data_IF_202232109842
#
_entry.id   IF_202232109842
#
_cell.length_a   1.000
_cell.length_b   1.000
_cell.length_c   1.000
_cell.angle_alpha   90.00
_cell.angle_beta   90.00
_cell.angle_gamma   90.00
#
_symmetry.space_group_name_H-M   'P 1'
#
loop_
_entity.id
_entity.type
_entity.pdbx_description
1 polymer ?
#
# COMPACT_ATOMS: atom_id res chain seq x y z
N UNK A 1 -11.29 -63.92 39.35
CA UNK A 1 -10.87 -62.92 40.10
C UNK A 1 -10.74 -61.34 38.65
N UNK A 2 -11.66 -60.97 38.13
CA UNK A 2 -11.49 -59.71 37.69
C UNK A 2 -11.03 -58.48 38.07
N UNK A 3 -9.95 -57.86 37.74
CA UNK A 3 -9.21 -56.77 38.51
C UNK A 3 -10.20 -55.41 37.33
N UNK A 4 -10.76 -54.85 37.95
CA UNK A 4 -11.54 -53.70 37.48
C UNK A 4 -10.67 -52.33 37.66
N UNK A 5 -9.65 -51.83 36.74
CA UNK A 5 -9.03 -50.81 36.57
C UNK A 5 -10.03 -50.14 37.03
N UNK A 6 -9.36 -48.14 37.58
CA UNK A 6 -10.43 -47.30 37.57
C UNK A 6 -11.03 -46.69 36.43
N UNK A 7 -12.17 -46.68 36.58
CA UNK A 7 -12.99 -45.50 35.63
C UNK A 7 -12.35 -44.23 35.35
N UNK A 8 -11.68 -43.35 34.56
CA UNK A 8 -11.43 -42.37 34.44
C UNK A 8 -12.94 -41.25 34.59
N UNK A 9 -12.78 -40.63 35.55
CA UNK A 9 -14.43 -39.78 35.23
C UNK A 9 -14.25 -39.14 34.63
N UNK A 10 -15.02 -38.81 33.80
CA UNK A 10 -14.90 -37.94 32.27
C UNK A 10 -15.78 -36.57 32.50
N UNK A 11 -16.24 -36.26 33.47
CA UNK A 11 -17.47 -35.26 34.14
C UNK A 11 -16.52 -34.04 34.69
N UNK A 12 -14.71 -34.13 34.79
CA UNK A 12 -14.50 -32.60 34.69
C UNK A 12 -14.11 -31.72 33.88
N UNK A 13 -14.63 -31.94 32.53
CA UNK A 13 -14.29 -31.02 31.08
C UNK A 13 -15.81 -30.31 31.60
N UNK A 14 -15.23 -29.00 32.52
CA UNK A 14 -16.85 -28.12 32.26
C UNK A 14 -16.60 -27.32 30.84
N UNK A 15 -18.11 -26.81 30.53
CA UNK A 15 -18.29 -25.75 29.49
C UNK A 15 -17.53 -24.72 29.15
N UNK A 16 -17.05 -24.36 30.38
CA UNK A 16 -15.99 -23.07 30.78
C UNK A 16 -14.84 -23.90 29.60
N UNK A 17 -14.29 -24.44 30.00
CA UNK A 17 -12.80 -24.85 29.49
C UNK A 17 -13.18 -24.76 27.58
N UNK A 18 -13.55 -25.55 27.41
CA UNK A 18 -13.95 -25.68 25.86
C UNK A 18 -14.31 -24.34 25.15
N UNK A 19 -14.93 -23.65 25.64
CA UNK A 19 -14.74 -22.34 25.40
C UNK A 19 -13.91 -21.08 25.31
N UNK A 20 -13.04 -21.13 26.26
CA UNK A 20 -11.79 -20.87 26.64
C UNK A 20 -10.45 -20.82 25.40
N UNK A 21 -10.64 -22.73 25.22
CA UNK A 21 -10.20 -22.62 24.51
C UNK A 21 -10.25 -22.32 22.74
N UNK A 22 -11.08 -22.65 22.62
CA UNK A 22 -11.92 -22.11 21.04
C UNK A 22 -11.36 -20.31 21.25
N UNK A 23 -11.56 -19.47 22.46
CA UNK A 23 -11.10 -17.99 22.23
C UNK A 23 -9.22 -18.35 22.10
N UNK A 24 -8.94 -19.08 22.48
CA UNK A 24 -7.46 -18.89 22.23
C UNK A 24 -7.31 -19.65 21.12
N UNK A 25 -7.85 -20.23 20.13
CA UNK A 25 -7.59 -20.91 19.08
C UNK A 25 -8.09 -19.69 18.14
N UNK A 26 -9.10 -18.63 18.20
CA UNK A 26 -9.35 -17.49 17.28
C UNK A 26 -8.29 -16.48 17.78
N UNK A 27 -7.76 -16.05 18.63
CA UNK A 27 -7.13 -15.65 18.76
C UNK A 27 -5.62 -15.61 18.29
N UNK A 28 -5.05 -16.84 17.91
CA UNK A 28 -4.13 -17.60 17.12
C UNK A 28 -4.31 -17.20 15.55
N UNK A 29 -5.21 -17.29 15.13
CA UNK A 29 -5.50 -16.58 13.76
C UNK A 29 -6.53 -15.61 13.51
N UNK A 30 -6.20 -14.94 14.15
CA UNK A 30 -6.26 -13.07 14.18
C UNK A 30 -5.62 -12.93 13.67
N UNK A 31 -5.75 -11.83 12.31
CA UNK A 31 -4.22 -11.13 11.84
C UNK A 31 -3.78 -10.51 12.60
N UNK A 32 -2.41 -10.02 12.70
CA UNK A 32 -1.69 -9.00 13.65
C UNK A 32 -2.67 -7.94 13.53
N UNK A 33 -2.70 -7.32 14.72
CA UNK A 33 -3.72 -6.23 14.54
C UNK A 33 -2.56 -5.26 13.41
N UNK A 34 -3.76 -4.56 13.10
CA UNK A 34 -2.62 -3.37 11.96
C UNK A 34 -1.96 -2.27 13.22
N UNK A 35 -0.16 -2.36 12.60
CA UNK A 35 0.37 -0.81 13.38
C UNK A 35 -0.34 -0.14 13.01
N UNK A 36 -1.03 1.06 14.36
CA UNK A 36 -1.53 2.19 14.23
C UNK A 36 -0.08 3.09 13.83
N UNK A 37 0.35 3.39 12.32
CA UNK A 37 0.83 4.05 12.37
C UNK A 37 0.03 5.31 12.04
N UNK A 38 0.31 6.31 13.42
CA UNK A 38 -0.79 7.27 12.88
C UNK A 38 -0.38 8.38 11.64
N UNK A 39 -1.71 8.54 11.18
CA UNK A 39 -1.45 9.67 9.61
C UNK A 39 -1.74 8.68 8.00
N UNK A 40 -2.18 7.31 8.57
CA UNK A 40 -2.50 6.27 7.31
C UNK A 40 -3.90 6.93 7.06
N UNK A 41 -4.41 7.22 5.78
CA UNK A 41 -6.09 8.06 5.01
C UNK A 41 -6.12 6.78 5.04
N UNK A 42 -7.42 6.47 5.50
CA UNK A 42 -8.47 4.89 5.23
C UNK A 42 -7.75 3.61 4.93
N UNK A 43 -8.21 2.99 6.05
CA UNK A 43 -7.51 1.67 5.86
C UNK A 43 -7.68 0.67 5.58
N UNK A 44 -9.27 1.00 5.22
CA UNK A 44 -10.35 0.10 4.61
C UNK A 44 -9.97 0.34 3.31
N UNK A 45 -10.08 -0.66 2.62
CA UNK A 45 -8.91 -1.54 1.24
C UNK A 45 -8.14 -1.49 0.97
N UNK A 46 -6.94 -1.59 2.09
CA UNK A 46 -5.61 -1.95 2.33
C UNK A 46 -5.76 -3.98 2.25
N UNK A 47 -6.11 -4.44 0.93
CA UNK A 47 -6.60 -5.72 0.70
C UNK A 47 -5.07 -6.91 -0.06
N UNK A 48 -4.06 -5.57 -0.46
CA UNK A 48 -3.11 -6.62 -0.95
C UNK A 48 -1.86 -6.19 -0.50
N UNK A 49 -1.09 -7.28 -0.09
CA UNK A 49 0.83 -7.56 0.55
C UNK A 49 1.05 -7.51 -0.87
N UNK A 50 2.74 -6.37 -0.92
CA UNK A 50 3.74 -6.45 -1.16
C UNK A 50 4.64 -7.36 -0.82
N UNK A 51 5.73 -7.46 -1.48
CA UNK A 51 6.76 -8.06 -1.33
C UNK A 51 7.91 -8.34 -0.27
N UNK A 52 8.01 -6.42 0.03
CA UNK A 52 8.07 -5.80 1.68
C UNK A 52 7.40 -6.24 2.88
N UNK A 53 6.13 -6.78 2.33
CA UNK A 53 5.07 -6.93 3.58
C UNK A 53 3.92 -5.89 3.48
N UNK A 54 3.87 -4.86 3.14
CA UNK A 54 3.23 -3.82 2.93
C UNK A 54 1.80 -3.58 2.41
N UNK A 55 0.82 -3.18 2.99
CA UNK A 55 -0.47 -3.55 2.47
C UNK A 55 -1.23 -2.48 1.48
N UNK A 56 -1.55 -2.61 0.33
CA UNK A 56 -1.53 -1.52 -0.93
C UNK A 56 -2.99 -1.78 -1.08
N UNK A 57 -3.62 -1.33 -2.17
CA UNK A 57 -5.57 -0.75 -2.09
C UNK A 57 -5.40 -1.94 -3.58
N UNK A 58 -4.56 -1.56 -4.76
CA UNK A 58 -4.79 -2.62 -5.59
C UNK A 58 -3.41 -3.32 -6.03
N UNK A 59 -3.52 -4.73 -7.25
CA UNK A 59 -2.53 -5.13 -7.83
C UNK A 59 -1.82 -4.13 -8.45
N UNK A 60 -2.19 -3.39 -8.71
CA UNK A 60 -1.45 -2.26 -9.80
C UNK A 60 -0.43 -1.61 -9.14
N UNK A 61 -0.92 -1.01 -7.55
CA UNK A 61 0.30 -0.94 -6.37
C UNK A 61 1.45 -1.56 -5.78
N UNK A 62 0.49 -3.08 -5.83
CA UNK A 62 1.41 -4.28 -5.57
C UNK A 62 2.99 -4.12 -6.62
N UNK A 63 2.73 -4.28 -7.91
CA UNK A 63 3.62 -4.36 -8.85
C UNK A 63 4.64 -3.15 -8.64
N UNK A 64 3.79 -1.75 -8.74
CA UNK A 64 4.81 -0.84 -8.85
C UNK A 64 5.52 -0.93 -7.24
N UNK A 65 5.15 -1.11 -5.71
CA UNK A 65 6.08 -1.03 -4.87
C UNK A 65 6.55 -2.41 -5.02
N UNK A 66 6.60 -3.64 -5.61
CA UNK A 66 7.56 -4.65 -5.65
C UNK A 66 8.65 -4.30 -7.08
N UNK A 67 8.48 -3.37 -7.56
CA UNK A 67 9.88 -2.85 -8.26
C UNK A 67 10.15 -2.21 -7.88
N UNK A 68 9.69 -0.99 -7.09
CA UNK A 68 10.19 0.06 -6.28
C UNK A 68 11.38 -0.66 -5.57
N UNK A 69 11.13 -2.03 -4.42
CA UNK A 69 11.55 -2.28 -3.24
C UNK A 69 12.70 -3.58 -4.49
N UNK A 70 12.81 -4.40 -5.66
CA UNK A 70 13.74 -4.92 -6.37
C UNK A 70 14.51 -4.09 -6.68
N UNK A 71 15.01 -2.49 -6.68
CA UNK A 71 15.72 -1.84 -7.00
C UNK A 71 16.64 -1.54 -6.06
N UNK A 72 15.92 -1.69 -4.62
CA UNK A 72 16.74 -0.52 -3.79
C UNK A 72 16.07 0.82 -3.09
N UNK A 73 14.96 1.03 -4.13
CA UNK A 73 14.61 2.44 -3.82
C UNK A 73 13.97 2.51 -2.57
N UNK A 74 14.38 3.57 -1.76
CA UNK A 74 13.27 4.30 -0.53
C UNK A 74 12.29 4.60 -0.77
N UNK A 75 11.09 4.58 -0.41
CA UNK A 75 9.91 4.63 -0.65
C UNK A 75 8.69 4.25 0.35
N UNK A 76 7.42 5.29 0.58
CA UNK A 76 6.64 5.83 1.14
C UNK A 76 5.33 5.35 0.58
N UNK A 77 4.64 4.05 1.10
CA UNK A 77 3.44 4.30 0.67
C UNK A 77 1.96 5.74 1.25
N UNK A 78 1.33 6.08 0.30
CA UNK A 78 0.54 6.85 0.64
C UNK A 78 0.75 7.96 2.11
N UNK A 79 2.13 8.29 2.07
CA UNK A 79 2.81 9.39 2.93
C UNK A 79 2.17 10.59 2.49
N UNK A 80 1.48 11.62 3.63
CA UNK A 80 1.49 12.60 3.82
C UNK A 80 2.17 13.95 3.27
N UNK A 81 1.55 14.13 2.49
CA UNK A 81 2.24 15.71 1.98
C UNK A 81 1.11 16.53 1.97
N UNK A 82 1.58 17.68 3.04
CA UNK A 82 0.97 18.63 3.14
C UNK A 82 1.99 20.56 2.42
N UNK A 83 1.24 21.34 1.85
CA UNK A 83 1.69 22.35 1.39
C UNK A 83 0.61 23.48 1.68
N UNK A 84 1.38 24.18 1.74
CA UNK A 84 0.45 25.44 2.15
C UNK A 84 -1.36 25.76 3.07
N UNK A 85 -1.35 24.39 3.63
CA UNK A 85 -2.32 23.84 4.42
C UNK A 85 -3.02 23.05 3.99
N UNK A 86 -2.81 22.66 2.41
CA UNK A 86 -3.60 20.98 2.18
C UNK A 86 -2.57 20.38 2.08
N UNK A 87 -3.58 19.21 2.16
CA UNK A 87 -3.28 18.04 2.48
C UNK A 87 -3.56 16.51 1.14
N UNK A 88 -2.17 16.14 0.33
CA UNK A 88 -2.49 15.46 -0.71
C UNK A 88 -1.97 13.94 0.18
N UNK A 89 -2.37 12.69 -0.87
CA UNK A 89 -1.66 11.45 -0.27
C UNK A 89 -0.89 10.85 -1.68
N UNK A 90 -0.19 11.33 -2.16
CA UNK A 90 0.72 9.97 -3.34
C UNK A 90 0.79 8.93 -2.98
N UNK A 91 0.20 7.89 -3.78
CA UNK A 91 0.26 6.45 -4.00
C UNK A 91 1.52 6.36 -3.50
N UNK A 92 3.00 6.35 -4.26
CA UNK A 92 4.02 6.37 -3.77
C UNK A 92 4.82 8.12 -3.58
N UNK A 93 5.88 7.83 -2.49
CA UNK A 93 6.80 9.03 -2.21
C UNK A 93 8.08 7.86 -2.74
N UNK A 94 9.05 8.65 -3.53
CA UNK A 94 10.10 8.00 -4.15
C UNK A 94 11.44 9.19 -3.19
N UNK A 95 12.20 8.47 -2.31
CA UNK A 95 13.33 10.14 -2.10
C UNK A 95 14.62 9.10 -2.43
N UNK A 96 15.50 9.87 -3.46
CA UNK A 96 16.46 9.43 -3.83
C UNK A 96 17.43 10.50 -3.30
N UNK A 97 18.64 9.59 -2.08
CA UNK A 97 19.60 10.56 -1.03
C UNK A 97 20.81 10.36 -2.09
N UNK A 98 20.84 10.14 -3.49
CA UNK A 98 21.86 10.05 -3.93
C UNK A 98 22.11 11.17 -4.73
N UNK A 99 20.66 11.71 -5.59
CA UNK A 99 20.65 12.75 -6.38
C UNK A 99 20.08 13.71 -5.85
N UNK A 100 19.23 13.58 -4.58
CA UNK A 100 18.30 14.54 -4.44
C UNK A 100 16.65 14.67 -4.65
N UNK A 101 16.55 13.70 -5.50
CA UNK A 101 15.16 13.64 -6.54
C UNK A 101 14.20 13.15 -5.42
N UNK A 102 13.11 14.11 -5.31
CA UNK A 102 11.92 13.46 -4.83
C UNK A 102 11.07 12.84 -5.82
N UNK A 103 10.37 11.70 -5.81
CA UNK A 103 8.90 11.53 -6.95
C UNK A 103 7.97 11.32 -5.99
N UNK A 104 6.97 11.73 -6.76
CA UNK A 104 5.97 11.36 -6.22
C UNK A 104 4.87 10.54 -7.55
N UNK A 105 4.35 9.62 -6.74
CA UNK A 105 4.04 8.44 -7.69
C UNK A 105 2.48 8.48 -7.67
N UNK A 106 1.61 8.90 -9.20
CA UNK A 106 0.56 8.34 -8.88
C UNK A 106 0.06 7.26 -10.49
N UNK A 107 -1.17 6.46 -9.41
CA UNK A 107 -1.44 5.58 -10.22
C UNK A 107 -3.31 5.28 -10.44
N UNK A 108 -3.29 5.82 -11.72
CA UNK A 108 -4.80 6.08 -12.25
C UNK A 108 -5.64 5.17 -12.72
N UNK A 109 -6.46 4.17 -12.49
CA UNK A 109 -6.74 3.01 -12.52
C UNK A 109 -8.12 3.17 -13.13
N UNK A 110 -8.97 4.39 -12.82
CA UNK A 110 -10.31 4.41 -13.02
C UNK A 110 -10.19 5.67 -13.93
N UNK A 111 -9.79 5.89 -14.93
CA UNK A 111 -9.75 7.52 -15.97
C UNK A 111 -11.00 7.79 -16.80
N UNK A 112 -11.43 6.72 -17.27
CA UNK A 112 -12.87 6.19 -17.54
C UNK A 112 -14.10 6.38 -17.27
N UNK A 113 -13.73 6.56 -15.61
CA UNK A 113 -14.85 7.51 -14.54
C UNK A 113 -15.25 8.67 -14.58
N UNK A 114 -15.55 9.41 -14.96
CA UNK A 114 -16.31 10.91 -15.60
C UNK A 114 -15.87 11.67 -13.56
N UNK A 115 -16.01 11.17 -12.50
CA UNK A 115 -16.12 11.84 -11.05
C UNK A 115 -14.96 11.53 -10.94
N UNK A 116 -14.13 10.00 -11.38
CA UNK A 116 -12.72 9.70 -10.85
C UNK A 116 -11.41 11.11 -11.55
N UNK A 117 -11.86 10.99 -12.70
CA UNK A 117 -10.95 12.31 -13.94
C UNK A 117 -11.06 13.49 -13.15
N UNK A 118 -12.25 13.83 -12.88
CA UNK A 118 -12.59 14.94 -12.20
C UNK A 118 -11.62 15.58 -11.14
N UNK A 119 -11.61 14.40 -9.76
CA UNK A 119 -10.81 14.70 -9.07
C UNK A 119 -9.56 14.38 -9.32
N UNK A 120 -9.08 13.41 -10.38
CA UNK A 120 -7.32 13.53 -10.58
C UNK A 120 -6.87 14.73 -11.29
N UNK A 121 -7.66 15.55 -12.08
CA UNK A 121 -7.32 17.01 -12.80
C UNK A 121 -7.08 17.63 -11.77
N UNK A 122 -7.99 17.53 -10.31
CA UNK A 122 -7.97 18.58 -9.45
C UNK A 122 -6.90 18.42 -8.67
N UNK A 123 -6.32 16.91 -8.42
CA UNK A 123 -5.12 16.86 -8.12
C UNK A 123 -4.03 16.90 -8.43
N UNK A 124 -3.70 16.65 -10.39
CA UNK A 124 -2.88 17.26 -10.99
C UNK A 124 -2.49 19.15 -10.85
N UNK A 125 -3.99 19.55 -11.04
CA UNK A 125 -3.80 20.96 -11.08
C UNK A 125 -3.27 21.05 -9.43
N UNK A 126 -2.94 21.05 -8.63
CA UNK A 126 -2.66 21.40 -7.15
C UNK A 126 -1.18 20.66 -7.04
N UNK A 127 -0.75 19.57 -8.02
CA UNK A 127 0.50 18.88 -7.81
C UNK A 127 1.81 20.61 -8.81
N UNK A 128 0.96 20.84 -9.88
CA UNK A 128 1.63 22.29 -10.64
C UNK A 128 1.46 23.16 -10.17
N UNK A 129 0.37 23.59 -9.28
CA UNK A 129 0.60 25.16 -8.43
C UNK A 129 1.62 25.42 -7.41
N UNK A 130 2.12 23.84 -6.88
CA UNK A 130 2.99 23.36 -5.53
C UNK A 130 4.10 22.95 -6.19
N UNK A 131 4.50 23.17 -7.35
CA UNK A 131 5.70 23.22 -8.17
C UNK A 131 6.42 21.40 -8.53
N UNK A 132 5.35 20.69 -8.77
CA UNK A 132 5.66 19.37 -8.58
C UNK A 132 5.32 19.40 -10.32
N UNK A 133 6.17 18.81 -10.81
CA UNK A 133 5.96 19.21 -12.40
C UNK A 133 5.77 17.34 -12.68
N UNK A 134 5.19 16.87 -13.68
CA UNK A 134 5.62 15.87 -14.53
C UNK A 134 7.06 15.57 -15.07
N UNK A 135 7.34 14.18 -14.45
CA UNK A 135 8.80 14.19 -14.75
C UNK A 135 9.27 14.29 -16.50
N UNK A 136 7.97 13.97 -17.37
CA UNK A 136 8.46 14.39 -18.25
C UNK A 136 8.95 15.93 -19.05
N UNK A 137 8.38 16.39 -18.18
CA UNK A 137 8.88 18.45 -18.07
C UNK A 137 9.53 18.46 -17.70
N UNK A 138 10.58 17.70 -17.04
CA UNK A 138 11.59 18.02 -16.26
C UNK A 138 11.48 17.72 -14.68
N UNK A 139 10.23 17.37 -13.95
CA UNK A 139 10.06 17.98 -12.31
C UNK A 139 9.96 19.31 -12.45
N UNK A 140 9.99 19.45 -11.36
CA UNK A 140 10.39 20.63 -10.65
C UNK A 140 10.70 20.79 -9.22
N UNK A 141 10.89 21.98 -8.78
CA UNK A 141 11.67 22.30 -7.80
C UNK A 141 11.53 21.55 -6.81
N UNK A 142 9.97 21.22 -6.07
CA UNK A 142 9.35 20.26 -5.12
C UNK A 142 9.47 18.95 -5.47
N UNK A 143 9.50 18.30 -6.84
CA UNK A 143 10.12 17.46 -7.09
C UNK A 143 9.26 16.85 -8.31
N UNK A 144 9.30 15.74 -8.35
CA UNK A 144 8.65 15.02 -10.11
C UNK A 144 7.61 14.60 -10.00
N UNK A 145 6.53 14.75 -10.74
CA UNK A 145 5.77 13.66 -10.41
C UNK A 145 5.58 12.67 -11.91
N UNK A 146 5.46 11.42 -11.19
CA UNK A 146 4.90 10.41 -12.11
C UNK A 146 3.51 9.27 -12.05
N UNK A 147 3.26 9.41 -13.45
CA UNK A 147 1.64 9.25 -13.30
C UNK A 147 1.73 7.71 -14.19
N UNK A 148 1.05 6.71 -13.60
CA UNK A 148 0.84 5.48 -14.31
C UNK A 148 -0.79 5.47 -14.64
N UNK A 149 -0.96 4.26 -15.71
CA UNK A 149 -2.30 4.28 -16.18
C UNK A 149 -2.36 2.45 -16.19
N UNK A 150 -3.77 1.93 -15.51
CA UNK A 150 -3.75 0.88 -16.04
C UNK A 150 -4.26 0.11 -17.25
N UNK A 151 -3.63 -0.63 -18.11
CA UNK A 151 -3.74 -0.78 -19.55
C UNK A 151 -5.26 -1.07 -19.92
N UNK A 152 -5.62 -0.65 -21.12
CA UNK A 152 -7.30 -1.20 -21.82
C UNK A 152 -8.05 -2.17 -21.62
N UNK A 153 -6.87 -3.78 -21.21
CA UNK A 153 -6.91 -4.99 -20.68
C UNK A 153 -7.25 -5.00 -18.82
N UNK A 154 -6.70 -4.08 -18.49
CA UNK A 154 -6.84 -3.87 -16.91
C UNK A 154 -5.67 -4.39 -16.44
N UNK A 155 -5.18 -3.75 -15.62
CA UNK A 155 -3.53 -4.12 -15.23
C UNK A 155 -2.87 -3.27 -15.97
N UNK A 156 -1.18 -3.77 -14.80
CA UNK A 156 -0.50 -2.61 -15.69
C UNK A 156 1.06 -3.28 -15.84
N UNK A 157 1.58 -2.44 -17.21
CA UNK A 157 2.74 -3.15 -17.77
C UNK A 157 4.30 -2.88 -16.97
N UNK A 158 4.24 -4.02 -16.34
CA UNK A 158 6.03 -4.27 -15.54
C UNK A 158 6.70 -3.86 -16.60
N UNK A 159 7.07 -3.85 -17.82
CA UNK A 159 7.89 -3.31 -18.59
C UNK A 159 8.11 -2.17 -18.55
N UNK A 160 7.36 -1.22 -18.86
CA UNK A 160 7.13 0.08 -18.68
C UNK A 160 7.59 1.09 -17.28
N UNK A 161 6.96 -0.17 -16.72
CA UNK A 161 7.48 0.20 -15.11
C UNK A 161 9.18 0.56 -14.83
N UNK A 162 9.39 -1.01 -15.78
CA UNK A 162 11.11 -0.55 -15.43
C UNK A 162 11.94 0.07 -16.49
N UNK A 163 11.46 0.00 -17.59
CA UNK A 163 11.95 1.55 -18.57
C UNK A 163 12.17 3.07 -17.81
N UNK A 164 10.47 3.03 -17.14
CA UNK A 164 10.75 4.24 -16.21
C UNK A 164 11.34 4.74 -15.48
N UNK A 165 11.63 3.46 -14.60
CA UNK A 165 12.16 3.56 -13.31
C UNK A 165 13.84 3.26 -13.60
N UNK A 166 14.57 2.94 -15.01
CA UNK A 166 15.49 3.59 -15.27
C UNK A 166 15.78 4.87 -15.96
N UNK A 167 15.08 5.50 -16.35
CA UNK A 167 15.13 6.87 -16.83
C UNK A 167 15.22 7.75 -15.68
N UNK A 168 14.46 7.13 -14.50
CA UNK A 168 14.29 8.01 -13.14
C UNK A 168 15.77 8.20 -12.60
N UNK A 169 16.11 6.84 -12.33
CA UNK A 169 16.83 6.67 -11.13
C UNK A 169 18.31 5.88 -11.88
N UNK A 170 19.10 6.17 -12.94
CA UNK A 170 19.88 5.91 -13.84
C UNK A 170 21.00 6.55 -13.29
#
# INVERSE_FOLDING_TARGET
ILHQGPRADLRKYSSDDRSETARRLTNLFQPPKPIEIEGRFFEEGLIHRTARGEMVRSKSEVIIADHLHTRGLDYSYERKLTIDGTTKYPDFTVEDMESGLTVYWEHCGMLHVPSYRRRWEDKLAWYRAHDILPHEEGGGDRGALVVTQDETNGGIDSERITLLLDRLFS
#
